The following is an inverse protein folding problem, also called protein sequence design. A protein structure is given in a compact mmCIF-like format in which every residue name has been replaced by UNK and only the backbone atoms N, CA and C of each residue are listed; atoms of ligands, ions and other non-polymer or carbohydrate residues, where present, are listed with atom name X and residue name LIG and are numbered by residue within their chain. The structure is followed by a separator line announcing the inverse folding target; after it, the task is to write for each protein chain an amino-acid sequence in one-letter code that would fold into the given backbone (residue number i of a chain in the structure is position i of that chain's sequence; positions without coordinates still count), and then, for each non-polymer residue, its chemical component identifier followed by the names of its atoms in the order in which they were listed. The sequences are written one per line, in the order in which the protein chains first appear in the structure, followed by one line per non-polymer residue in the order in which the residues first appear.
data_IF_177667752921
#
_entry.id   IF_177667752921
#
_cell.length_a   1.000
_cell.length_b   1.000
_cell.length_c   1.000
_cell.angle_alpha   90.00
_cell.angle_beta   90.00
_cell.angle_gamma   90.00
#
_symmetry.space_group_name_H-M   'P 1'
#
loop_
_entity.id
_entity.type
_entity.pdbx_description
1 polymer ?
#
# COMPACT_ATOMS: atom_id res chain seq x y z
N UNK A 1 -17.68 3.66 7.00
CA UNK A 1 -16.98 2.76 6.98
C UNK A 1 -15.62 2.54 8.09
N UNK A 2 -16.27 1.60 9.17
CA UNK A 2 -14.88 1.41 9.36
C UNK A 2 -13.86 0.70 9.51
N UNK A 3 -12.45 0.91 9.87
CA UNK A 3 -11.10 0.00 9.86
C UNK A 3 -11.45 -1.59 9.73
N UNK A 4 -12.44 -1.89 10.70
CA UNK A 4 -12.64 -3.71 10.64
C UNK A 4 -12.85 -4.31 9.60
N UNK A 5 -12.73 -5.23 9.41
CA UNK A 5 -12.30 -6.10 8.29
C UNK A 5 -11.86 -5.79 6.70
N UNK A 6 -10.95 -4.65 6.79
CA UNK A 6 -10.52 -4.15 5.69
C UNK A 6 -9.42 -5.00 5.39
N UNK A 7 -8.96 -5.84 4.20
CA UNK A 7 -8.04 -6.28 4.46
C UNK A 7 -6.91 -5.62 3.45
N UNK A 8 -5.33 -5.99 3.98
CA UNK A 8 -4.77 -4.93 3.47
C UNK A 8 -3.59 -6.12 3.22
N UNK A 9 -2.86 -5.54 2.30
CA UNK A 9 -1.62 -6.25 2.02
C UNK A 9 -0.63 -4.93 1.76
N UNK A 10 0.29 -5.23 2.82
CA UNK A 10 1.77 -4.43 2.89
C UNK A 10 3.10 -4.95 2.37
N UNK A 11 3.26 -3.91 1.27
CA UNK A 11 4.24 -3.94 0.32
C UNK A 11 5.49 -3.59 1.07
N UNK A 12 6.98 -3.65 1.73
CA UNK A 12 7.76 -3.06 2.26
C UNK A 12 9.45 -3.56 2.64
N UNK A 13 10.45 -3.73 2.26
CA UNK A 13 11.47 -4.17 2.09
C UNK A 13 12.08 -4.29 3.22
N UNK A 14 11.84 -3.31 4.44
CA UNK A 14 12.46 -3.21 5.60
C UNK A 14 11.63 -4.21 6.04
N UNK A 15 11.96 -5.02 6.73
CA UNK A 15 11.31 -6.38 7.45
C UNK A 15 11.04 -5.65 9.08
N UNK A 16 11.20 -5.16 9.71
CA UNK A 16 11.02 -4.48 10.64
C UNK A 16 10.20 -3.43 10.77
N UNK A 17 10.30 -2.22 10.05
CA UNK A 17 8.81 -1.81 9.59
C UNK A 17 7.37 -2.34 9.14
N UNK A 18 7.80 -3.04 8.25
CA UNK A 18 6.58 -4.18 7.86
C UNK A 18 5.87 -4.74 8.89
N UNK A 19 7.03 -5.17 9.71
CA UNK A 19 5.97 -5.47 10.89
C UNK A 19 5.38 -4.64 12.00
N UNK A 20 6.16 -3.57 12.35
CA UNK A 20 5.44 -2.32 12.74
C UNK A 20 4.32 -2.05 11.89
N UNK A 21 3.75 -1.56 10.71
CA UNK A 21 3.12 -0.77 10.42
C UNK A 21 1.62 -1.98 10.08
N UNK A 22 2.27 -4.03 10.28
CA UNK A 22 1.40 -4.76 10.50
C UNK A 22 0.43 -5.02 11.83
N UNK A 23 1.59 -4.55 12.72
CA UNK A 23 0.68 -4.39 14.02
C UNK A 23 -0.45 -3.35 14.18
N UNK A 24 0.47 -2.26 13.88
CA UNK A 24 -0.37 -1.26 13.91
C UNK A 24 -1.88 -0.93 13.21
N UNK A 25 -2.14 -1.88 12.26
CA UNK A 25 -3.20 -1.74 10.70
C UNK A 25 -3.75 -3.23 12.01
N UNK A 26 -3.47 -4.16 12.16
CA UNK A 26 -3.88 -4.84 13.14
C UNK A 26 -4.45 -4.36 14.57
N UNK A 27 -3.61 -3.89 15.14
CA UNK A 27 -4.85 -3.28 16.07
C UNK A 27 -6.05 -2.25 15.82
N UNK A 28 -5.65 -1.38 14.96
CA UNK A 28 -6.75 -0.80 14.42
C UNK A 28 -7.94 -1.58 13.80
N UNK A 29 -7.97 -2.68 13.71
CA UNK A 29 -8.91 -3.34 13.01
C UNK A 29 -9.01 -4.15 12.18
N UNK A 30 -7.75 -3.75 11.29
CA UNK A 30 -7.51 -4.07 10.12
C UNK A 30 -6.87 -5.52 10.07
N UNK A 31 -7.26 -6.41 8.96
CA UNK A 31 -6.90 -7.76 8.66
C UNK A 31 -5.56 -7.60 7.91
N UNK A 32 -4.33 -7.66 7.99
CA UNK A 32 -2.93 -8.15 6.95
C UNK A 32 -3.21 -9.57 6.41
N UNK A 33 -3.60 -9.53 4.74
CA UNK A 33 -3.90 -10.98 4.05
C UNK A 33 -2.36 -11.47 3.88
N UNK A 34 -1.34 -10.20 3.56
CA UNK A 34 -0.40 -10.77 2.84
C UNK A 34 1.05 -9.80 3.55
N UNK A 35 2.24 -9.79 2.98
CA UNK A 35 3.56 -9.34 3.32
C UNK A 35 4.18 -9.31 2.01
N UNK A 36 4.97 -8.16 1.47
CA UNK A 36 5.73 -8.35 0.15
C UNK A 36 6.98 -7.34 0.55
N UNK A 37 8.02 -8.17 0.40
CA UNK A 37 9.22 -7.11 0.36
C UNK A 37 10.08 -6.99 -0.76
N UNK A 38 9.43 -6.95 -1.82
CA UNK A 38 9.96 -6.24 -3.26
C UNK A 38 7.97 -5.87 -3.78
N UNK A 39 8.91 -5.24 -4.55
CA UNK A 39 7.65 -4.81 -5.85
C UNK A 39 6.93 -6.03 -7.01
N UNK A 40 7.80 -6.97 -7.12
CA UNK A 40 7.18 -7.88 -7.94
C UNK A 40 6.37 -9.16 -7.03
N UNK A 41 7.15 -9.32 -6.00
CA UNK A 41 6.34 -9.97 -4.62
C UNK A 41 4.95 -9.36 -4.33
N UNK A 42 4.78 -8.12 -4.18
CA UNK A 42 3.72 -7.24 -4.33
C UNK A 42 2.81 -7.85 -4.91
N UNK A 43 3.20 -7.38 -6.35
CA UNK A 43 2.14 -8.19 -7.57
C UNK A 43 1.87 -9.31 -7.61
N UNK A 44 2.24 -9.99 -6.90
CA UNK A 44 2.07 -11.83 -7.12
C UNK A 44 1.37 -12.34 -6.17
N UNK A 45 1.48 -11.49 -4.63
CA UNK A 45 0.44 -11.87 -3.59
C UNK A 45 -0.47 -11.14 -3.38
N UNK A 46 -0.63 -9.70 -4.31
CA UNK A 46 -2.14 -8.88 -4.69
C UNK A 46 -2.96 -9.99 -5.44
N UNK A 47 -2.20 -10.61 -6.18
CA UNK A 47 -3.39 -11.11 -6.92
C UNK A 47 -3.70 -12.73 -6.24
N UNK A 48 -2.83 -13.20 -5.38
CA UNK A 48 -3.08 -14.33 -4.91
C UNK A 48 -4.06 -14.08 -3.57
N UNK A 49 -4.15 -13.20 -2.96
CA UNK A 49 -4.83 -13.03 -1.86
C UNK A 49 -6.18 -11.85 -1.73
N UNK A 50 -5.85 -11.14 -2.70
CA UNK A 50 -7.27 -10.16 -3.71
C UNK A 50 -7.70 -8.89 -2.86
N UNK A 51 -6.64 -8.58 -1.81
CA UNK A 51 -6.85 -7.20 -0.53
C UNK A 51 -8.18 -6.50 -0.82
N UNK A 52 -8.34 -5.81 -0.17
CA UNK A 52 -9.16 -4.54 -0.19
C UNK A 52 -8.36 -2.99 -0.34
N UNK A 53 -7.13 -3.12 -0.38
CA UNK A 53 -5.93 -2.05 -0.65
C UNK A 53 -4.53 -2.70 0.11
N UNK A 54 -3.96 -2.09 -1.24
CA UNK A 54 -2.11 -2.53 -0.77
C UNK A 54 -1.76 -1.10 -0.32
N UNK A 55 -1.00 -1.33 0.80
CA UNK A 55 -0.06 -0.53 0.84
C UNK A 55 1.17 -0.77 0.85
N UNK A 56 1.73 0.54 -0.24
CA UNK A 56 2.93 0.29 -1.24
C UNK A 56 4.05 1.12 -0.73
N UNK A 57 4.99 0.76 -0.32
CA UNK A 57 6.47 1.85 -0.23
C UNK A 57 7.00 1.69 -1.94
N UNK A 58 7.40 3.46 -1.78
CA UNK A 58 7.66 3.69 -3.11
C UNK A 58 8.90 2.83 -3.74
N UNK A 59 9.72 3.07 -2.70
CA UNK A 59 11.51 2.32 -3.22
C UNK A 59 11.49 1.03 -2.08
N UNK A 60 11.64 0.04 -3.30
CA UNK A 60 11.86 -1.50 -2.97
C UNK A 60 12.83 -1.94 -4.12
N UNK A 61 13.59 -3.18 -3.95
CA UNK A 61 15.00 -3.38 -4.87
C UNK A 61 13.95 -4.62 -6.02
N UNK A 62 14.11 -4.65 -6.79
CA UNK A 62 13.72 -5.42 -8.21
C UNK A 62 12.74 -4.46 -9.37
N UNK A 63 11.33 -4.62 -8.75
CA UNK A 63 10.84 -3.81 -9.11
C UNK A 63 9.95 -2.93 -7.72
N UNK A 64 10.46 -1.81 -8.48
CA UNK A 64 9.99 -0.28 -7.47
C UNK A 64 8.26 -0.19 -7.03
N UNK A 65 8.09 0.17 -6.10
CA UNK A 65 6.36 0.50 -5.81
C UNK A 65 5.97 1.19 -6.45
N UNK A 66 6.14 2.31 -7.67
CA UNK A 66 5.53 2.99 -8.80
C UNK A 66 5.38 1.88 -9.87
N UNK A 67 6.17 1.10 -10.18
CA UNK A 67 6.40 -0.31 -11.54
C UNK A 67 5.43 -1.10 -10.68
N UNK A 68 5.16 -1.56 -9.65
CA UNK A 68 3.84 -2.20 -9.17
C UNK A 68 2.48 -2.05 -8.82
N UNK A 69 2.94 -0.81 -8.58
CA UNK A 69 1.34 0.37 -8.87
C UNK A 69 0.97 0.14 -10.33
N UNK A 70 1.65 0.56 -11.39
CA UNK A 70 1.23 0.44 -12.60
C UNK A 70 0.51 -1.13 -12.97
N UNK A 71 1.40 -1.98 -12.51
CA UNK A 71 0.87 -3.27 -12.80
C UNK A 71 -0.70 -3.59 -12.09
N UNK A 72 -0.41 -3.76 -11.22
CA UNK A 72 -1.95 -3.74 -9.85
C UNK A 72 -3.00 -2.89 -10.65
N UNK A 73 -3.03 -1.44 -11.23
CA UNK A 73 -3.26 -0.70 -11.71
C UNK A 73 -4.16 -1.08 -12.80
N UNK A 74 -3.44 -1.44 -13.42
CA UNK A 74 -3.72 -2.01 -14.75
C UNK A 74 -4.40 -3.79 -14.97
N UNK A 75 -4.70 -4.62 -13.75
CA UNK A 75 -4.61 -5.93 -13.46
C UNK A 75 -6.44 -5.94 -14.11
N UNK A 76 -6.73 -6.98 -14.47
CA UNK A 76 -8.05 -7.60 -14.29
C UNK A 76 -8.84 -7.22 -12.80
N UNK A 77 -7.78 -7.98 -12.07
CA UNK A 77 -8.06 -8.22 -10.65
C UNK A 77 -7.57 -6.61 -9.63
N UNK A 78 -7.42 -5.49 -10.10
CA UNK A 78 -7.05 -4.39 -9.91
C UNK A 78 -7.84 -3.96 -8.17
N UNK A 79 -7.25 -3.49 -7.51
CA UNK A 79 -7.38 -2.90 -6.28
C UNK A 79 -6.64 -1.35 -5.98
N UNK A 80 -7.37 -0.64 -5.12
CA UNK A 80 -6.46 0.62 -4.26
C UNK A 80 -5.16 0.44 -3.80
N UNK A 81 -4.30 1.45 -4.52
CA UNK A 81 -2.94 0.97 -3.64
C UNK A 81 -2.44 2.82 -2.98
N UNK A 82 -2.48 2.80 -2.16
CA UNK A 82 -1.90 3.61 -1.13
C UNK A 82 -0.35 3.49 -0.78
N UNK A 83 -0.18 4.66 -1.67
CA UNK A 83 1.95 4.49 -1.69
C UNK A 83 2.81 5.64 -0.54
N UNK A 84 3.55 4.81 0.20
CA UNK A 84 3.97 5.38 1.15
C UNK A 84 5.43 6.28 0.62
N UNK A 85 5.72 7.44 0.41
CA UNK A 85 6.88 7.83 -0.01
C UNK A 85 7.94 8.39 1.21
N UNK A 86 9.25 8.47 1.23
CA UNK A 86 10.35 8.96 2.57
C UNK A 86 10.42 10.29 2.05
N UNK A 87 10.42 10.78 0.74
CA UNK A 87 10.55 11.74 0.35
C UNK A 87 9.45 12.68 -0.17
N UNK A 88 9.57 14.27 0.85
CA UNK A 88 8.52 15.32 0.19
C UNK A 88 8.63 15.58 -1.21
N UNK A 89 8.82 15.00 -2.26
CA UNK A 89 9.34 15.51 -3.98
C UNK A 89 8.05 15.57 -4.83
N UNK A 90 7.54 16.60 -5.16
CA UNK A 90 6.46 16.79 -5.47
C UNK A 90 6.03 15.95 -6.95
N UNK A 91 7.44 15.67 -7.80
CA UNK A 91 7.42 14.95 -8.79
C UNK A 91 7.14 13.03 -8.44
N UNK A 92 7.53 12.74 -7.12
CA UNK A 92 7.20 12.07 -6.51
C UNK A 92 6.05 11.14 -6.54
N UNK A 93 5.03 12.31 -5.83
CA UNK A 93 3.46 11.77 -5.48
C UNK A 93 2.74 12.42 -7.23
N UNK A 94 3.05 12.68 -8.09
CA UNK A 94 2.71 13.08 -9.02
C UNK A 94 2.95 11.48 -9.87
N UNK A 95 4.12 10.76 -9.81
CA UNK A 95 4.74 9.53 -10.65
C UNK A 95 3.65 8.55 -10.04
N UNK A 96 3.32 8.34 -8.44
CA UNK A 96 2.91 7.78 -7.88
C UNK A 96 0.66 7.55 -8.48
N UNK A 97 0.73 9.05 -8.38
CA UNK A 97 -0.90 9.09 -8.59
C UNK A 97 -1.03 8.41 -10.51
N UNK A 98 0.01 9.35 -11.28
CA UNK A 98 -0.05 9.13 -12.90
C UNK A 98 0.19 7.00 -12.95
N UNK A 99 0.42 6.79 -11.82
CA UNK A 99 0.45 5.22 -12.07
C UNK A 99 -0.41 4.57 -11.75
N UNK A 100 -1.63 5.46 -11.43
CA UNK A 100 -2.77 4.85 -10.37
C UNK A 100 -3.38 4.14 -9.45
N UNK A 101 -1.91 5.27 -8.31
CA UNK A 101 -2.24 5.36 -7.03
C UNK A 101 -3.50 6.41 -6.70
N UNK A 102 -4.58 5.26 -5.72
CA UNK A 102 -5.84 6.19 -4.99
C UNK A 102 -4.85 6.96 -4.03
N UNK A 103 -3.80 6.97 -3.53
CA UNK A 103 -2.86 7.85 -2.77
C UNK A 103 -2.07 8.39 -2.63
N UNK A 104 -1.09 8.92 -2.05
CA UNK A 104 0.14 9.15 -2.33
C UNK A 104 0.76 9.57 -0.98
N UNK A 105 1.22 9.07 0.64
CA UNK A 105 1.44 9.74 1.25
C UNK A 105 2.91 9.74 1.68
N UNK A 106 3.26 10.93 2.79
CA UNK A 106 4.65 10.68 2.81
C UNK A 106 4.83 9.88 4.49
N UNK A 107 5.84 9.09 4.47
CA UNK A 107 6.50 8.30 5.26
C UNK A 107 6.88 9.19 6.88
N UNK A 108 6.08 8.59 7.98
CA UNK A 108 6.41 9.37 9.02
C UNK A 108 5.04 10.24 9.59
N UNK A 109 3.67 9.95 8.10
CA UNK A 109 2.17 10.63 8.54
C UNK A 109 1.98 9.98 9.77
N UNK A 110 1.01 10.49 10.90
CA UNK A 110 0.77 9.61 11.82
C UNK A 110 -0.40 8.36 11.51
N UNK A 111 -0.48 7.55 11.94
CA UNK A 111 -1.35 6.29 11.67
C UNK A 111 -2.78 7.03 11.36
N UNK A 112 -3.55 7.77 12.19
CA UNK A 112 -4.65 8.44 11.77
C UNK A 112 -4.52 8.77 10.43
N UNK A 113 -3.74 9.32 10.06
CA UNK A 113 -3.88 9.30 8.40
C UNK A 113 -3.67 8.17 7.29
N UNK A 114 -2.87 7.56 7.79
CA UNK A 114 -2.49 6.39 7.02
C UNK A 114 -4.17 5.44 7.12
N UNK A 115 -4.42 5.52 7.89
CA UNK A 115 -5.95 4.75 8.58
C UNK A 115 -7.54 5.78 6.97
N UNK A 116 -7.15 6.77 7.67
CA UNK A 116 -8.12 7.59 6.75
C UNK A 116 -8.06 7.18 5.39
N UNK A 117 -6.48 7.39 5.05
CA UNK A 117 -5.99 7.26 3.59
C UNK A 117 -6.94 5.80 3.21
N UNK A 118 -6.77 5.03 3.49
CA UNK A 118 -6.67 3.38 3.66
C UNK A 118 -8.46 3.02 3.81
N UNK A 119 -9.12 3.83 4.33
CA UNK A 119 -10.95 3.88 4.36
C UNK A 119 -11.60 4.81 3.34
N UNK A 120 -10.57 5.43 3.05
CA UNK A 120 -10.74 6.35 1.60
C UNK A 120 -10.59 5.75 0.44
N UNK A 121 -9.93 4.97 0.45
CA UNK A 121 -9.49 3.87 -1.09
C UNK A 121 -10.45 2.98 -1.08
N UNK A 122 -11.36 2.36 -0.01
CA UNK A 122 -12.19 1.52 -0.07
C UNK A 122 -13.37 1.78 0.32
N UNK A 123 -13.63 2.92 0.18
CA UNK A 123 -15.26 3.13 -0.20
C UNK A 123 -15.88 3.34 -1.61
N UNK A 124 -16.61 2.82 -2.05
CA UNK A 124 -17.00 2.65 -3.17
C UNK A 124 -17.71 3.72 -3.72
#
# INVERSE_FOLDING_TARGET
MEANGIRILIAEDNALLRGVLRDALEEAGMTVVGEASDGAEAVTVAEQTLPDVVVMDMRMPNVDGIEATEQIAAADWAMPVVVLSAYDEPQMIDAALNAGAANCLKKGVGLDELIDAIRSATVA
#
